data_IF_774298508792
#
_entry.id   IF_774298508792
#
_cell.length_a   1.000
_cell.length_b   1.000
_cell.length_c   1.000
_cell.angle_alpha   90.00
_cell.angle_beta   90.00
_cell.angle_gamma   90.00
#
_symmetry.space_group_name_H-M   'P 1'
#
loop_
_entity.id
_entity.type
_entity.pdbx_description
1 polymer ?
#
# COMPACT_ATOMS: atom_id res chain seq x y z
N UNK A 1 -8.28 -5.10 16.31
CA UNK A 1 -7.03 -5.21 15.87
C UNK A 1 -6.67 -3.68 15.32
N UNK A 2 -5.56 -3.29 15.51
CA UNK A 2 -4.94 -2.11 15.08
C UNK A 2 -4.33 -2.20 13.55
N UNK A 3 -4.67 -1.67 12.17
CA UNK A 3 -3.82 -2.27 11.22
C UNK A 3 -3.13 -1.64 10.94
N UNK A 4 -3.19 0.16 11.03
CA UNK A 4 -2.29 0.62 10.89
C UNK A 4 -0.47 0.42 11.54
N UNK A 5 -1.26 -0.08 12.81
CA UNK A 5 -0.02 -0.48 13.62
C UNK A 5 0.56 -2.07 12.97
N UNK A 6 -0.57 -2.58 12.96
CA UNK A 6 0.41 -4.33 12.09
C UNK A 6 0.48 -3.85 11.09
N UNK A 7 0.61 -3.41 9.80
CA UNK A 7 0.81 -2.93 8.48
C UNK A 7 2.14 -2.14 8.38
N UNK A 8 2.40 -1.84 9.55
CA UNK A 8 3.66 -0.34 9.59
C UNK A 8 3.31 0.58 8.21
N UNK A 9 2.17 1.37 8.46
CA UNK A 9 1.59 2.38 7.12
C UNK A 9 0.71 3.32 8.22
N UNK A 10 -0.23 4.26 7.22
CA UNK A 10 -0.40 5.01 7.17
C UNK A 10 -1.36 5.06 5.95
N UNK A 11 -2.54 4.16 6.45
CA UNK A 11 -3.62 3.95 4.89
C UNK A 11 -5.09 4.35 5.52
N UNK A 12 -5.78 4.41 4.56
CA UNK A 12 -7.19 4.30 4.24
C UNK A 12 -7.92 2.98 4.77
N UNK A 13 -7.91 2.32 6.32
CA UNK A 13 -8.21 0.95 6.06
C UNK A 13 -9.47 0.38 6.23
N UNK A 14 -9.63 -0.57 5.44
CA UNK A 14 -10.74 -1.30 5.64
C UNK A 14 -10.81 -2.75 6.21
N UNK A 15 -11.40 -3.19 6.85
CA UNK A 15 -10.94 -4.54 7.20
C UNK A 15 -9.02 -4.86 6.84
N UNK A 16 -8.40 -3.64 7.33
CA UNK A 16 -7.23 -3.87 7.13
C UNK A 16 -6.88 -3.56 5.53
N UNK A 17 -6.48 -4.08 4.97
CA UNK A 17 -6.76 -3.36 3.23
C UNK A 17 -5.86 -4.48 1.84
N UNK A 18 -6.27 -3.93 0.63
CA UNK A 18 -5.93 -4.33 -0.33
C UNK A 18 -4.77 -3.35 -0.84
N UNK A 19 -4.33 -2.74 -0.39
CA UNK A 19 -3.00 -1.75 -0.92
C UNK A 19 -2.48 -1.11 0.27
N UNK A 20 -1.33 -0.98 0.43
CA UNK A 20 -0.55 0.01 1.61
C UNK A 20 0.29 0.90 0.79
N UNK A 21 -0.06 1.21 0.10
CA UNK A 21 1.25 2.32 -0.43
C UNK A 21 2.08 3.74 0.30
N UNK A 22 1.35 3.62 1.42
CA UNK A 22 2.34 4.36 2.47
C UNK A 22 3.05 3.34 3.70
N UNK A 23 3.01 1.44 3.10
CA UNK A 23 4.01 0.82 3.93
C UNK A 23 5.16 0.96 4.23
N UNK A 24 5.93 0.07 4.38
CA UNK A 24 7.47 0.14 4.49
C UNK A 24 8.33 -0.31 3.40
N UNK A 25 8.97 0.63 3.09
CA UNK A 25 9.97 0.30 1.67
C UNK A 25 10.62 -1.01 2.14
N UNK A 26 10.58 -2.31 1.64
CA UNK A 26 11.75 -3.47 1.66
C UNK A 26 12.28 -3.70 0.31
N UNK A 27 12.17 -2.95 -0.78
CA UNK A 27 13.06 -3.05 -1.95
C UNK A 27 12.49 -4.40 -3.16
N UNK A 28 11.54 -4.72 -3.39
CA UNK A 28 10.97 -5.86 -4.15
C UNK A 28 10.39 -7.07 -3.30
N UNK A 29 10.83 -8.28 -3.57
CA UNK A 29 10.23 -9.07 -2.91
C UNK A 29 11.00 -9.68 -1.64
N UNK A 30 10.08 -9.51 -0.30
CA UNK A 30 10.46 -9.85 0.78
C UNK A 30 10.02 -10.72 1.14
N UNK A 31 10.30 -11.60 2.99
CA UNK A 31 9.86 -12.43 3.46
C UNK A 31 8.46 -12.36 3.83
N UNK A 32 7.94 -13.58 3.99
CA UNK A 32 6.62 -13.95 4.36
C UNK A 32 6.18 -12.92 5.96
N UNK A 33 6.82 -13.45 6.88
CA UNK A 33 7.11 -12.29 7.93
C UNK A 33 6.25 -11.24 8.02
N UNK A 34 6.68 -10.30 6.78
CA UNK A 34 6.49 -9.14 6.75
C UNK A 34 5.47 -8.96 5.99
N UNK A 35 4.58 -10.08 5.10
CA UNK A 35 3.72 -9.77 4.94
C UNK A 35 2.55 -8.65 4.52
N UNK A 36 2.06 -7.77 3.75
CA UNK A 36 1.57 -6.74 3.30
C UNK A 36 1.70 -5.23 4.61
N UNK A 37 3.21 -5.90 4.90
CA UNK A 37 3.79 -4.68 5.28
C UNK A 37 4.09 -3.72 4.88
N UNK A 38 4.60 -3.82 3.35
CA UNK A 38 5.46 -3.48 2.87
C UNK A 38 4.95 -2.11 1.86
N UNK A 39 5.01 -1.51 0.75
CA UNK A 39 4.41 -0.47 -0.34
C UNK A 39 3.78 -1.84 -1.08
N UNK A 40 2.89 -2.49 -1.02
CA UNK A 40 1.91 -3.41 -1.38
C UNK A 40 0.74 -2.95 -2.41
N UNK A 41 0.54 -3.96 -3.35
CA UNK A 41 -0.61 -3.78 -4.10
C UNK A 41 -1.22 -4.94 -4.48
N UNK A 42 -1.77 -5.89 -3.45
CA UNK A 42 -2.18 -6.80 -3.67
C UNK A 42 -2.74 -7.40 -4.96
N UNK A 43 -3.59 -6.81 -5.90
CA UNK A 43 -3.97 -7.31 -6.60
C UNK A 43 -3.36 -7.74 -7.97
N UNK A 44 -2.23 -6.95 -7.69
CA UNK A 44 -1.33 -6.80 -8.83
C UNK A 44 0.54 -7.69 -8.73
N UNK A 45 0.92 -7.37 -7.77
CA UNK A 45 1.99 -8.55 -7.44
C UNK A 45 2.43 -9.08 -6.23
N UNK A 46 0.70 -8.63 -5.05
CA UNK A 46 0.81 -9.61 -4.20
C UNK A 46 0.98 -9.17 -3.03
N UNK A 47 0.88 -9.81 -1.70
CA UNK A 47 1.70 -9.23 -0.72
C UNK A 47 3.09 -9.35 -0.29
N UNK A 48 3.92 -9.95 -0.89
CA UNK A 48 5.11 -10.16 -1.08
C UNK A 48 5.87 -9.15 -1.59
N UNK A 49 5.55 -8.07 -1.98
CA UNK A 49 6.74 -7.18 -3.28
C UNK A 49 6.48 -6.00 -2.67
N UNK A 50 7.34 -5.32 -2.47
CA UNK A 50 7.38 -3.84 -1.99
C UNK A 50 7.63 -3.21 -2.92
N UNK A 51 6.63 -2.14 -3.74
CA UNK A 51 7.23 -1.36 -4.96
C UNK A 51 8.33 -0.34 -5.00
N UNK A 52 9.36 -0.13 -5.85
CA UNK A 52 10.06 1.12 -5.67
C UNK A 52 10.35 1.99 -5.17
N UNK A 53 9.00 2.77 -6.08
CA UNK A 53 8.38 4.32 -6.02
C UNK A 53 6.95 4.13 -6.20
N UNK A 54 5.94 5.00 -5.80
CA UNK A 54 4.76 5.06 -5.56
C UNK A 54 4.34 6.56 -5.91
N UNK A 55 3.35 6.97 -7.04
CA UNK A 55 3.23 8.27 -7.13
C UNK A 55 1.63 8.40 -7.16
N UNK A 56 1.17 8.86 -6.30
CA UNK A 56 -0.72 9.36 -6.27
C UNK A 56 -0.28 10.45 -6.89
N UNK A 57 -1.52 10.89 -7.56
CA UNK A 57 -1.75 11.97 -8.57
C UNK A 57 -3.25 12.07 -8.63
N UNK A 58 -3.68 13.70 -8.77
CA UNK A 58 -5.79 14.06 -8.84
C UNK A 58 -5.24 15.13 -9.95
N UNK A 59 -5.87 14.75 -10.67
CA UNK A 59 -6.45 15.32 -12.37
C UNK A 59 -7.72 16.27 -11.98
N UNK A 60 -8.05 17.53 -11.86
CA UNK A 60 -9.08 18.44 -11.88
C UNK A 60 -10.12 17.63 -12.62
N UNK A 61 -11.76 17.35 -12.40
CA UNK A 61 -12.28 16.98 -13.20
C UNK A 61 -13.05 18.53 -13.95
N UNK A 62 -12.85 18.74 -14.95
CA UNK A 62 -13.46 20.05 -15.11
C UNK A 62 -15.14 19.75 -15.05
N UNK A 63 -15.78 20.20 -14.33
CA UNK A 63 -16.89 20.88 -14.16
C UNK A 63 -17.21 22.29 -15.22
N UNK A 64 -18.32 21.85 -16.29
CA UNK A 64 -18.35 23.20 -16.57
C UNK A 64 -19.83 23.47 -15.98
N UNK A 65 -19.29 24.55 -15.15
CA UNK A 65 -20.02 25.50 -13.86
C UNK A 65 -21.36 26.07 -15.22
#
# INVERSE_FOLDING_TARGET
MNCAQHYLGAWWYKSCHHSNLFGMYFGGTFSSSLDNKGMVWRHWRGGLYSYKSIKMMVRPKCRCA
#
